data_IF_406462526929
#
_entry.id   IF_406462526929
#
_cell.length_a   1.000
_cell.length_b   1.000
_cell.length_c   1.000
_cell.angle_alpha   90.00
_cell.angle_beta   90.00
_cell.angle_gamma   90.00
#
_symmetry.space_group_name_H-M   'P 1'
#
loop_
_entity.id
_entity.type
_entity.pdbx_description
1 polymer ?
#
# COMPACT_ATOMS: atom_id res chain seq x y z
N UNK A 1 -12.61 -12.91 0.16
CA UNK A 1 -13.26 -11.68 1.29
C UNK A 1 -12.02 -10.28 0.51
N UNK A 2 -13.49 -9.51 0.90
CA UNK A 2 -12.87 -7.73 0.73
C UNK A 2 -13.20 -7.36 1.84
N UNK A 3 -12.63 -6.37 2.08
CA UNK A 3 -12.95 -5.20 2.97
C UNK A 3 -12.53 -3.91 2.26
N UNK A 4 -13.43 -2.84 2.59
CA UNK A 4 -13.55 -1.50 3.06
C UNK A 4 -13.78 -0.75 3.79
N UNK A 5 -12.19 0.74 3.95
CA UNK A 5 -12.32 1.55 4.86
C UNK A 5 -11.61 3.10 3.88
N UNK A 6 -13.06 3.76 4.84
CA UNK A 6 -12.89 5.18 4.26
C UNK A 6 -12.13 6.00 5.28
N UNK A 7 -11.57 6.95 4.96
CA UNK A 7 -11.32 8.10 5.36
C UNK A 7 -11.72 9.35 5.21
N UNK A 8 -11.13 10.15 6.04
CA UNK A 8 -11.76 11.60 5.39
C UNK A 8 -9.94 12.01 4.85
N UNK A 9 -9.39 11.41 5.37
CA UNK A 9 -7.38 12.00 4.93
C UNK A 9 -6.78 11.41 4.70
N UNK A 10 -5.85 11.85 4.02
CA UNK A 10 -4.97 10.81 2.86
C UNK A 10 -3.74 10.75 3.76
N UNK A 11 -3.41 11.18 5.22
CA UNK A 11 -2.54 11.00 5.81
C UNK A 11 -1.64 9.56 5.80
N UNK A 12 -0.82 9.55 6.31
CA UNK A 12 0.10 8.62 6.61
C UNK A 12 -0.25 7.48 7.84
N UNK A 13 -0.65 8.61 8.86
CA UNK A 13 -1.42 7.82 10.29
C UNK A 13 -2.79 6.86 10.34
N UNK A 14 -3.60 7.07 8.89
CA UNK A 14 -4.53 6.99 8.30
C UNK A 14 -4.55 5.49 8.10
N UNK A 15 -2.95 4.95 7.20
CA UNK A 15 -2.58 3.62 6.96
C UNK A 15 -1.89 2.75 8.03
N UNK A 16 -1.18 3.46 8.77
CA UNK A 16 -0.37 3.06 9.64
C UNK A 16 -1.45 2.46 10.67
N UNK A 17 -2.40 3.10 11.23
CA UNK A 17 -4.00 2.51 12.00
C UNK A 17 -4.84 1.63 11.37
N UNK A 18 -4.90 1.93 9.73
CA UNK A 18 -5.62 0.52 8.84
C UNK A 18 -4.77 -0.78 9.29
N UNK A 19 -3.35 -1.02 9.12
CA UNK A 19 -2.34 -2.22 8.89
C UNK A 19 -1.49 -2.53 10.01
N UNK A 20 -1.84 -1.52 11.11
CA UNK A 20 -1.50 -2.04 12.45
C UNK A 20 -2.03 -3.27 13.06
N UNK A 21 -0.77 -4.25 13.50
CA UNK A 21 0.05 -5.48 13.17
C UNK A 21 0.11 -6.91 11.91
N UNK A 22 -0.28 -6.00 11.05
CA UNK A 22 0.04 -6.49 9.68
C UNK A 22 1.80 -7.20 9.49
N UNK A 23 2.14 -8.40 9.31
CA UNK A 23 3.54 -8.65 8.87
C UNK A 23 3.24 -9.29 7.38
N UNK A 24 4.53 -9.15 7.11
CA UNK A 24 4.92 -10.03 5.58
C UNK A 24 4.88 -9.20 4.73
N UNK A 25 4.29 -9.30 3.30
CA UNK A 25 4.44 -8.43 2.28
C UNK A 25 2.94 -8.11 1.66
N UNK A 26 3.24 -7.09 1.53
CA UNK A 26 2.02 -5.99 1.13
C UNK A 26 2.32 -5.41 -0.10
N UNK A 27 0.98 -6.00 -0.92
CA UNK A 27 1.28 -5.05 -2.34
C UNK A 27 0.37 -3.87 -2.22
N UNK A 28 0.97 -2.83 -2.54
CA UNK A 28 0.92 -1.59 -3.11
C UNK A 28 0.35 -0.66 -4.13
N UNK A 29 -0.61 0.02 -4.56
CA UNK A 29 -0.09 1.18 -5.70
C UNK A 29 1.02 1.82 -5.22
N UNK A 30 1.47 3.05 -6.32
CA UNK A 30 2.61 3.48 -5.79
C UNK A 30 2.68 5.14 -4.90
N UNK A 31 1.49 4.71 -4.01
CA UNK A 31 1.37 5.98 -3.30
C UNK A 31 2.65 6.16 -2.21
N UNK A 32 3.29 6.93 -1.94
CA UNK A 32 4.35 7.36 -1.30
C UNK A 32 4.06 7.35 0.38
N UNK A 33 3.14 6.83 1.25
CA UNK A 33 2.87 6.99 2.32
C UNK A 33 3.08 5.73 2.71
N UNK A 34 2.69 4.82 2.10
CA UNK A 34 2.90 3.56 2.88
C UNK A 34 4.48 2.94 3.21
N UNK A 35 5.23 4.11 3.12
CA UNK A 35 6.89 3.72 3.03
C UNK A 35 6.90 3.90 4.68
N UNK A 36 5.91 4.75 5.40
CA UNK A 36 6.00 4.85 6.62
C UNK A 36 5.75 3.25 7.05
N UNK A 37 5.06 2.64 7.16
CA UNK A 37 4.67 0.90 7.28
C UNK A 37 6.01 0.18 7.25
N UNK A 38 7.00 0.70 6.71
CA UNK A 38 8.47 0.09 6.07
C UNK A 38 9.36 0.83 7.23
N UNK A 39 9.42 1.54 7.65
CA UNK A 39 10.31 2.54 8.31
C UNK A 39 9.70 2.59 9.50
N UNK A 40 8.53 2.62 10.14
CA UNK A 40 8.81 2.17 11.88
C UNK A 40 9.19 0.73 12.36
N UNK A 41 9.37 1.74 13.35
CA UNK A 41 10.57 0.42 14.57
C UNK A 41 9.49 0.83 15.40
N UNK A 42 8.29 -0.41 15.24
CA UNK A 42 6.88 -0.82 16.06
C UNK A 42 5.72 -1.66 15.48
N UNK A 43 5.30 -2.48 16.17
CA UNK A 43 3.82 -3.02 15.83
C UNK A 43 4.14 -4.07 14.40
N UNK A 44 4.41 -3.36 13.44
CA UNK A 44 4.23 -4.53 12.41
C UNK A 44 6.38 -4.89 11.66
N UNK A 45 6.81 -5.24 12.36
CA UNK A 45 8.56 -5.81 12.55
C UNK A 45 9.13 -6.02 11.29
N UNK A 46 8.06 -6.86 10.05
CA UNK A 46 8.65 -6.72 9.14
C UNK A 46 7.36 -6.64 8.10
N UNK A 47 7.20 -6.21 7.26
CA UNK A 47 6.30 -5.37 6.18
C UNK A 47 7.01 -5.03 5.20
N UNK A 48 6.99 -6.06 3.96
CA UNK A 48 7.74 -5.94 2.73
C UNK A 48 6.68 -5.55 2.10
N UNK A 49 7.74 -4.35 1.66
CA UNK A 49 6.52 -3.36 0.45
C UNK A 49 6.80 -4.03 -0.96
N UNK A 50 5.82 -4.54 -1.60
CA UNK A 50 5.55 -4.99 -3.02
C UNK A 50 4.94 -3.96 -3.89
N UNK A 51 5.60 -3.87 -4.97
CA UNK A 51 4.36 -2.76 -6.38
C UNK A 51 3.30 -3.59 -6.83
N UNK A 52 2.31 -3.30 -6.67
CA UNK A 52 0.98 -4.12 -7.11
C UNK A 52 1.02 -4.24 -8.91
N UNK A 53 1.06 -5.42 -9.45
CA UNK A 53 1.43 -5.98 -10.88
C UNK A 53 0.13 -5.10 -12.19
N UNK A 54 -1.20 -5.63 -10.89
CA UNK A 54 -1.91 -4.60 -11.57
C UNK A 54 -2.09 -3.16 -11.97
N UNK A 55 -1.40 -2.69 -10.99
CA UNK A 55 -1.42 -0.91 -11.36
C UNK A 55 -0.09 -0.72 -12.10
N UNK A 56 0.80 -1.48 -12.24
CA UNK A 56 1.92 -1.29 -13.25
C UNK A 56 1.66 -1.62 -14.42
N UNK A 57 0.63 -2.56 -14.98
CA UNK A 57 -0.04 -2.94 -16.40
C UNK A 57 -0.60 -2.16 -16.71
N UNK A 58 -1.36 -1.04 -16.12
CA UNK A 58 -2.44 -0.02 -16.46
C UNK A 58 -2.08 1.04 -17.28
N UNK A 59 -0.46 1.48 -17.32
CA UNK A 59 0.17 2.02 -17.87
C UNK A 59 0.53 1.79 -19.27
N UNK A 60 1.13 0.10 -19.56
CA UNK A 60 1.81 -0.49 -20.73
C UNK A 60 0.60 -0.24 -21.68
N UNK A 61 -0.61 -0.91 -20.78
CA UNK A 61 -2.20 -1.13 -21.30
C UNK A 61 -2.26 0.24 -22.38
N UNK A 62 -2.24 1.42 -21.67
CA UNK A 62 -2.80 2.53 -21.86
C UNK A 62 -1.92 2.75 -23.14
N UNK A 63 -0.38 2.69 -22.72
CA UNK A 63 0.27 2.84 -24.72
C UNK A 63 0.12 1.64 -25.32
N UNK A 64 -0.26 0.64 -25.21
CA UNK A 64 -0.70 -0.21 -26.33
C UNK A 64 -1.68 -0.07 -27.09
N UNK A 65 -3.36 0.26 -26.47
CA UNK A 65 -3.98 0.54 -26.86
C UNK A 65 -4.04 2.04 -28.09
N UNK A 66 -2.71 2.62 -27.48
CA UNK A 66 -2.78 4.19 -28.07
C UNK A 66 -2.40 3.69 -29.30
#
# INVERSE_FOLDING_TARGET
MVAYRFEDSRGGECVERHLAGLTGILQVDSYTTYTRLAKSAGANEVVTLAACFARVRRRFYALHVN
#
